data_IF_715817847904
#
_entry.id   IF_715817847904
#
_cell.length_a   1.000
_cell.length_b   1.000
_cell.length_c   1.000
_cell.angle_alpha   90.00
_cell.angle_beta   90.00
_cell.angle_gamma   90.00
#
_symmetry.space_group_name_H-M   'P 1'
#
loop_
_entity.id
_entity.type
_entity.pdbx_description
1 polymer ?
#
# COMPACT_ATOMS: atom_id res chain seq x y z
N UNK A 1 -9.54 0.83 -14.37
CA UNK A 1 -7.66 1.34 -13.68
C UNK A 1 -8.13 2.54 -12.92
N UNK A 2 -7.50 2.27 -11.65
CA UNK A 2 -7.97 3.17 -10.83
C UNK A 2 -6.82 4.36 -10.69
N UNK A 3 -6.71 5.70 -10.71
CA UNK A 3 -5.50 6.24 -10.44
C UNK A 3 -4.77 5.53 -9.33
N UNK A 4 -4.67 5.31 -8.39
CA UNK A 4 -3.71 4.51 -7.88
C UNK A 4 -2.75 3.44 -8.49
N UNK A 5 -3.91 2.50 -9.08
CA UNK A 5 -3.30 1.26 -9.93
C UNK A 5 -1.79 2.25 -10.91
N UNK A 6 -2.22 3.46 -11.55
CA UNK A 6 -1.75 4.14 -12.97
C UNK A 6 -0.51 4.47 -12.23
N UNK A 7 -0.60 5.02 -10.92
CA UNK A 7 0.50 5.73 -9.87
C UNK A 7 1.68 4.47 -9.69
N UNK A 8 0.96 3.27 -9.11
CA UNK A 8 2.09 2.07 -9.31
C UNK A 8 2.37 1.16 -10.29
N UNK A 9 2.15 2.08 -11.36
CA UNK A 9 2.75 1.43 -12.87
C UNK A 9 3.71 2.26 -13.09
N UNK A 10 3.68 3.71 -12.71
CA UNK A 10 4.09 4.56 -13.31
C UNK A 10 5.96 4.53 -12.06
N UNK A 11 5.57 4.34 -10.70
CA UNK A 11 6.30 4.35 -9.55
C UNK A 11 6.29 2.54 -8.79
N UNK A 12 7.07 1.21 -9.74
CA UNK A 12 6.62 0.47 -9.66
C UNK A 12 7.18 0.13 -8.06
N UNK A 13 8.64 0.79 -7.45
CA UNK A 13 9.18 0.59 -6.41
C UNK A 13 8.35 0.83 -5.05
N UNK A 14 7.14 1.34 -5.67
CA UNK A 14 6.14 1.65 -4.17
C UNK A 14 5.31 0.79 -4.16
N UNK A 15 5.16 -0.40 -4.96
CA UNK A 15 4.45 -1.51 -4.55
C UNK A 15 4.66 -2.21 -3.09
N UNK A 16 5.85 -1.98 -2.72
CA UNK A 16 6.32 -2.86 -1.49
C UNK A 16 5.84 -2.29 -0.32
N UNK A 17 5.10 -0.96 -0.52
CA UNK A 17 4.38 -0.27 0.46
C UNK A 17 2.48 -0.71 0.36
N UNK A 18 2.57 -1.62 -0.62
CA UNK A 18 1.40 -2.26 -1.06
C UNK A 18 0.81 -3.26 -0.16
N UNK A 19 -0.44 -3.52 0.62
CA UNK A 19 -0.93 -5.22 0.96
C UNK A 19 -2.00 -5.26 0.37
N UNK A 20 -2.31 -6.76 -0.48
CA UNK A 20 -3.07 -6.91 -0.87
C UNK A 20 -3.55 -8.23 -0.51
N UNK A 21 -5.05 -8.29 0.00
CA UNK A 21 -5.69 -9.16 1.23
C UNK A 21 -4.98 -10.69 -0.17
N UNK A 22 -5.27 -11.85 0.56
CA UNK A 22 -4.62 -13.25 -0.76
C UNK A 22 -6.12 -13.83 -0.92
N UNK A 23 -7.41 -13.40 0.02
CA UNK A 23 -8.67 -14.23 -0.04
C UNK A 23 -9.35 -12.93 -1.35
N UNK A 24 -9.92 -11.85 -0.77
CA UNK A 24 -10.78 -10.65 -1.70
C UNK A 24 -9.78 -9.76 -2.44
N UNK A 25 -8.91 -10.14 -2.36
CA UNK A 25 -7.43 -9.23 -3.15
C UNK A 25 -7.67 -7.42 -3.01
N UNK A 26 -8.59 -7.20 -2.08
CA UNK A 26 -8.66 -5.95 -1.33
C UNK A 26 -7.13 -5.43 -1.55
N UNK A 27 -7.12 -3.78 -1.49
CA UNK A 27 -5.68 -3.95 -1.87
C UNK A 27 -5.80 -2.00 -1.43
N UNK A 28 -4.26 -2.24 -0.16
CA UNK A 28 -4.29 -1.18 0.51
C UNK A 28 -2.59 -0.76 0.95
N UNK A 29 -2.14 0.96 1.68
CA UNK A 29 -1.04 0.52 1.83
C UNK A 29 -1.17 -0.26 3.39
N UNK A 30 0.11 -0.14 3.41
CA UNK A 30 1.11 -1.09 4.32
C UNK A 30 0.41 -0.22 5.93
N UNK A 31 0.41 -0.30 7.09
CA UNK A 31 -0.08 0.61 8.17
C UNK A 31 1.31 1.45 8.37
N UNK A 32 2.72 0.29 8.42
CA UNK A 32 3.99 0.96 8.90
C UNK A 32 4.58 2.20 7.76
N UNK A 33 3.64 1.92 6.68
CA UNK A 33 4.21 3.15 5.54
C UNK A 33 4.81 4.70 6.46
N UNK A 34 5.96 5.57 5.72
CA UNK A 34 6.50 6.21 6.95
C UNK A 34 5.76 7.50 6.49
N UNK A 35 5.89 8.55 6.96
CA UNK A 35 4.93 9.74 7.05
C UNK A 35 5.69 10.27 5.58
N UNK A 36 6.87 10.42 5.49
CA UNK A 36 7.87 10.85 4.61
C UNK A 36 8.76 9.59 3.85
N UNK A 37 8.35 9.66 2.11
CA UNK A 37 9.30 8.66 1.73
C UNK A 37 10.64 9.04 1.29
N UNK A 38 11.72 8.72 1.83
CA UNK A 38 13.12 9.69 0.72
C UNK A 38 13.15 9.32 -0.24
N UNK A 39 13.74 10.32 -1.60
CA UNK A 39 14.07 9.51 -2.36
C UNK A 39 16.16 9.74 -2.35
N UNK A 40 16.74 9.14 -3.47
CA UNK A 40 18.03 8.97 -3.37
C UNK A 40 18.18 10.86 -3.71
N UNK A 41 19.22 10.75 -2.56
CA UNK A 41 19.52 12.12 -2.59
C UNK A 41 19.37 13.42 -1.11
N UNK A 42 18.26 12.41 -0.06
CA UNK A 42 18.05 13.05 1.39
C UNK A 42 16.64 14.08 1.31
N UNK A 43 16.39 14.08 -0.26
CA UNK A 43 14.94 14.93 -0.54
C UNK A 43 13.77 13.95 0.04
N UNK A 44 13.02 14.95 0.22
CA UNK A 44 11.85 14.37 0.65
C UNK A 44 10.57 14.44 -0.74
N UNK A 45 9.76 12.69 -0.69
CA UNK A 45 9.13 12.52 -1.74
C UNK A 45 7.28 13.13 -1.46
N UNK A 46 6.85 13.19 -2.58
CA UNK A 46 5.29 12.93 -2.11
C UNK A 46 4.58 11.93 -2.18
N UNK A 47 5.53 10.74 -2.76
CA UNK A 47 5.06 9.81 -2.56
C UNK A 47 3.94 9.20 -1.47
N UNK A 48 4.33 9.20 -0.28
CA UNK A 48 3.33 9.15 0.59
C UNK A 48 2.57 9.48 1.08
N UNK A 49 2.27 10.93 0.77
CA UNK A 49 1.36 11.48 0.39
C UNK A 49 0.24 10.73 -0.51
N UNK A 50 0.75 10.84 -2.07
CA UNK A 50 -0.01 9.86 -2.91
C UNK A 50 -0.54 8.37 -2.84
N UNK A 51 -0.01 7.82 -1.87
CA UNK A 51 -0.16 6.43 -1.65
C UNK A 51 -1.23 6.64 -0.71
N UNK A 52 -1.32 7.00 0.25
CA UNK A 52 -2.21 7.83 1.34
C UNK A 52 -3.75 8.17 0.74
N UNK A 53 -3.68 8.66 -0.28
CA UNK A 53 -5.01 9.79 -1.05
C UNK A 53 -5.40 8.20 -2.28
N UNK A 54 -4.44 7.54 -2.58
CA UNK A 54 -5.32 6.63 -3.61
C UNK A 54 -5.26 5.11 -2.54
N UNK A 55 -4.90 4.94 -1.37
CA UNK A 55 -5.29 3.44 -1.23
C UNK A 55 -5.54 3.85 0.60
N UNK A 56 -6.51 2.98 0.90
CA UNK A 56 -6.83 3.25 2.61
C UNK A 56 -5.50 1.78 3.43
N UNK A 57 -5.25 2.15 4.43
CA UNK A 57 -4.51 1.10 5.30
C UNK A 57 -5.04 0.00 5.10
N UNK A 58 -4.13 -0.81 4.77
CA UNK A 58 -4.78 -2.37 4.73
C UNK A 58 -3.47 -2.93 5.86
N UNK A 59 -4.19 -3.74 6.90
CA UNK A 59 -3.89 -4.85 8.15
C UNK A 59 -4.04 -5.64 7.47
N UNK A 60 -2.41 -6.99 7.37
CA UNK A 60 -2.70 -8.11 6.79
C UNK A 60 -2.10 -8.72 7.71
N UNK A 61 -2.29 -10.09 8.58
CA UNK A 61 -2.00 -10.70 9.19
C UNK A 61 -0.72 -12.07 8.59
N UNK A 62 -0.13 -12.88 9.21
CA UNK A 62 1.01 -13.63 8.98
C UNK A 62 0.46 -14.43 7.76
N UNK A 63 -0.88 -14.84 7.43
CA UNK A 63 -1.80 -15.60 6.21
C UNK A 63 -1.55 -14.63 5.07
N UNK A 64 -1.19 -13.29 5.25
CA UNK A 64 -1.61 -12.55 4.03
C UNK A 64 -3.33 -12.39 4.51
N UNK A 65 -3.91 -12.39 4.86
CA UNK A 65 -5.29 -12.34 5.29
C UNK A 65 -5.77 -10.89 5.72
N UNK A 66 -6.77 -10.07 5.43
CA UNK A 66 -6.86 -8.50 5.85
C UNK A 66 -7.75 -9.00 7.28
N UNK A 67 -8.26 -8.35 8.01
CA UNK A 67 -8.91 -8.36 9.51
C UNK A 67 -10.47 -9.14 8.75
N UNK A 68 -10.98 -8.83 7.57
CA UNK A 68 -12.75 -9.42 7.25
C UNK A 68 -11.99 -10.74 7.22
N UNK A 69 -10.96 -11.33 6.47
CA UNK A 69 -11.08 -12.23 5.85
C UNK A 69 -10.70 -13.87 7.00
N UNK A 70 -9.99 -12.95 7.78
CA UNK A 70 -9.25 -13.89 8.90
C UNK A 70 -10.00 -14.77 9.48
N UNK A 71 -11.57 -13.57 9.77
CA UNK A 71 -12.40 -14.30 10.71
C UNK A 71 -13.44 -15.45 10.12
N UNK A 72 -13.43 -15.63 8.97
CA UNK A 72 -14.03 -16.55 7.89
C UNK A 72 -13.27 -17.85 7.63
N UNK A 73 -11.67 -18.02 8.16
CA UNK A 73 -10.86 -19.18 8.02
C UNK A 73 -11.18 -19.60 9.56
#
# INVERSE_FOLDING_TARGET
>A
MTEGEEYLRMYPQLRKWINQCVSCQDIGYKPELPFELSTYGNETSAAAKNLRKYFKPLVLNESGLCEVCRKFI
#
